data_IF_594814898788
#
_entry.id   IF_594814898788
#
_cell.length_a   1.000
_cell.length_b   1.000
_cell.length_c   1.000
_cell.angle_alpha   90.00
_cell.angle_beta   90.00
_cell.angle_gamma   90.00
#
_symmetry.space_group_name_H-M   'P 1'
#
loop_
_entity.id
_entity.type
_entity.pdbx_description
1 polymer ?
#
# COMPACT_ATOMS: atom_id res chain seq x y z
N UNK A 1 15.95 -7.99 -4.25
CA UNK A 1 16.02 -7.03 -4.16
C UNK A 1 15.02 -6.74 -2.61
N UNK A 2 15.02 -5.82 -2.03
CA UNK A 2 14.22 -5.33 -0.87
C UNK A 2 14.61 -4.21 -0.60
N UNK A 3 13.24 -3.88 0.29
CA UNK A 3 13.86 -1.92 0.52
C UNK A 3 14.98 -1.30 1.03
N UNK A 4 15.72 -2.35 1.60
CA UNK A 4 16.99 -1.88 2.13
C UNK A 4 18.29 -1.98 0.89
N UNK A 5 18.25 -2.04 0.10
CA UNK A 5 18.25 -2.61 -0.86
C UNK A 5 18.26 -1.41 -2.21
N UNK A 6 17.86 -0.63 -1.54
CA UNK A 6 17.09 0.43 -3.03
C UNK A 6 17.82 1.47 -2.29
N UNK A 7 18.37 2.77 -3.51
CA UNK A 7 18.27 3.84 -2.80
C UNK A 7 18.36 5.23 -3.53
N UNK A 8 19.12 6.77 -3.75
CA UNK A 8 19.01 7.80 -4.26
C UNK A 8 20.59 7.84 -4.04
N UNK A 9 21.38 7.98 -4.54
CA UNK A 9 22.33 8.60 -5.05
C UNK A 9 22.55 9.62 -6.02
N UNK A 10 22.86 11.16 -5.43
CA UNK A 10 22.87 11.73 -6.29
C UNK A 10 22.01 12.41 -7.55
N UNK A 11 20.58 12.43 -7.21
CA UNK A 11 19.51 12.02 -8.01
C UNK A 11 19.22 10.95 -8.77
N UNK A 12 20.09 9.87 -8.70
CA UNK A 12 19.51 8.74 -9.40
C UNK A 12 19.27 7.70 -8.69
N UNK A 13 18.55 6.78 -8.60
CA UNK A 13 17.76 5.71 -8.70
C UNK A 13 19.02 4.30 -8.74
N UNK A 14 19.02 3.74 -7.71
CA UNK A 14 20.27 2.75 -7.55
C UNK A 14 19.56 1.47 -6.89
N UNK A 15 20.05 0.07 -6.99
CA UNK A 15 19.71 -1.23 -6.81
C UNK A 15 20.78 -2.08 -6.19
N UNK A 16 20.35 -2.92 -5.28
CA UNK A 16 21.59 -4.23 -5.02
C UNK A 16 20.98 -4.91 -5.58
N UNK A 17 21.12 -5.45 -6.46
CA UNK A 17 20.37 -7.19 -7.05
C UNK A 17 21.39 -8.29 -7.42
N UNK A 18 20.75 -9.38 -7.25
CA UNK A 18 21.92 -10.65 -8.47
C UNK A 18 20.69 -10.75 -9.64
N UNK A 19 21.75 -11.07 -10.55
CA UNK A 19 21.16 -11.62 -12.08
C UNK A 19 20.51 -13.06 -11.61
N UNK A 20 19.89 -13.49 -12.02
CA UNK A 20 19.09 -14.75 -11.98
C UNK A 20 19.11 -15.41 -13.43
N UNK A 21 19.88 -16.66 -13.18
CA UNK A 21 19.52 -17.37 -14.41
C UNK A 21 18.61 -18.67 -13.98
N UNK A 22 18.07 -19.25 -14.96
CA UNK A 22 17.04 -20.29 -14.86
C UNK A 22 17.26 -20.69 -15.94
N UNK A 23 17.13 -22.34 -15.15
CA UNK A 23 17.22 -23.33 -16.67
C UNK A 23 16.24 -24.01 -15.75
N UNK A 24 15.60 -25.54 -16.93
CA UNK A 24 14.84 -26.72 -17.10
C UNK A 24 15.01 -27.65 -16.50
N UNK A 25 15.96 -27.55 -15.27
CA UNK A 25 16.09 -28.65 -14.70
C UNK A 25 15.91 -28.71 -12.88
N UNK A 26 15.18 -29.74 -12.56
CA UNK A 26 14.73 -30.26 -11.48
C UNK A 26 16.05 -29.85 -10.23
N UNK A 27 17.18 -30.19 -10.71
CA UNK A 27 17.66 -30.08 -9.75
C UNK A 27 18.63 -28.83 -9.28
N UNK A 28 18.64 -28.18 -10.79
CA UNK A 28 19.32 -26.80 -10.43
C UNK A 28 18.56 -25.67 -10.68
N UNK A 29 17.58 -25.76 -11.29
CA UNK A 29 16.64 -24.79 -11.70
C UNK A 29 16.47 -23.28 -11.92
N UNK A 30 17.78 -23.18 -10.80
CA UNK A 30 17.64 -21.57 -10.80
C UNK A 30 19.25 -21.05 -10.28
N UNK A 31 20.08 -20.54 -10.28
CA UNK A 31 21.43 -19.72 -10.15
C UNK A 31 21.13 -18.09 -9.97
N UNK A 32 21.86 -17.62 -8.91
CA UNK A 32 21.72 -16.48 -8.63
C UNK A 32 23.32 -16.04 -8.37
N UNK A 33 23.54 -14.97 -9.77
CA UNK A 33 24.94 -14.70 -9.34
C UNK A 33 25.49 -14.05 -8.51
N UNK A 34 26.20 -13.48 -8.20
CA UNK A 34 27.29 -12.25 -7.24
C UNK A 34 26.03 -10.71 -7.34
N UNK A 35 25.40 -10.43 -5.81
CA UNK A 35 24.45 -9.14 -6.26
C UNK A 35 25.95 -7.93 -6.37
N UNK A 36 25.27 -7.21 -7.32
CA UNK A 36 25.99 -5.95 -7.82
C UNK A 36 25.28 -4.92 -7.54
N UNK A 37 25.48 -3.64 -7.10
CA UNK A 37 24.88 -2.38 -7.10
C UNK A 37 24.55 -1.99 -9.27
N UNK A 38 23.61 -1.93 -9.36
CA UNK A 38 22.83 -1.11 -10.68
C UNK A 38 22.09 0.13 -11.07
N UNK A 39 22.19 0.80 -11.61
CA UNK A 39 21.06 1.61 -11.76
C UNK A 39 19.50 1.47 -12.21
N UNK A 40 18.81 1.63 -11.09
CA UNK A 40 17.39 1.06 -11.94
C UNK A 40 16.42 1.38 -13.02
N UNK A 41 16.92 3.01 -13.39
CA UNK A 41 16.89 3.21 -14.43
C UNK A 41 16.82 2.68 -15.88
N UNK A 42 18.27 2.07 -15.87
CA UNK A 42 18.69 1.18 -17.27
C UNK A 42 18.27 -0.36 -17.01
N UNK A 43 17.09 -0.68 -16.38
CA UNK A 43 16.21 -2.26 -16.46
C UNK A 43 15.22 -1.51 -16.88
N UNK A 44 15.08 -2.29 -17.70
CA UNK A 44 13.71 -2.64 -18.93
C UNK A 44 12.61 -2.24 -18.26
N UNK A 45 12.14 -3.17 -16.93
CA UNK A 45 10.93 -3.30 -16.69
C UNK A 45 11.52 -3.69 -14.66
N UNK A 46 10.36 -2.60 -13.76
CA UNK A 46 10.57 -2.90 -12.46
C UNK A 46 9.33 -3.17 -11.96
N UNK A 47 9.10 -4.80 -11.45
CA UNK A 47 7.59 -4.51 -10.41
C UNK A 47 8.00 -4.51 -9.34
N UNK A 48 6.72 -3.12 -8.74
CA UNK A 48 6.84 -3.13 -6.94
C UNK A 48 5.77 -4.16 -6.51
N UNK A 49 6.34 -4.90 -6.15
CA UNK A 49 5.96 -6.58 -5.68
C UNK A 49 6.02 -6.74 -3.95
N UNK A 50 6.33 -5.04 -3.38
CA UNK A 50 6.26 -4.93 -1.84
C UNK A 50 4.74 -5.00 -1.60
N UNK A 51 4.30 -6.11 -0.87
CA UNK A 51 2.57 -6.05 0.18
C UNK A 51 2.99 -5.20 0.79
N UNK A 52 1.81 -4.62 1.22
CA UNK A 52 1.49 -4.07 2.11
C UNK A 52 1.79 -4.14 3.83
N UNK A 53 1.71 -3.14 4.62
CA UNK A 53 1.00 -2.07 4.76
C UNK A 53 1.39 -0.78 3.59
N UNK A 54 0.36 0.21 3.08
CA UNK A 54 0.15 1.58 2.91
C UNK A 54 1.28 2.24 3.57
N UNK A 55 2.22 2.40 3.75
CA UNK A 55 2.84 3.74 5.57
C UNK A 55 3.88 4.24 4.06
N UNK A 56 4.53 5.34 5.33
CA UNK A 56 6.02 5.93 4.98
C UNK A 56 6.94 5.39 4.22
N UNK A 57 7.56 3.77 4.50
CA UNK A 57 8.37 3.10 3.51
C UNK A 57 7.56 2.95 2.30
N UNK A 58 6.73 2.37 2.57
CA UNK A 58 5.83 2.02 0.63
C UNK A 58 5.86 3.39 0.17
N UNK A 59 5.44 4.69 0.63
CA UNK A 59 5.81 6.10 -0.25
C UNK A 59 7.19 6.44 -0.58
N UNK A 60 8.27 5.87 0.59
CA UNK A 60 9.16 6.72 0.06
C UNK A 60 10.07 5.60 -0.92
N UNK A 61 9.51 4.16 -0.88
CA UNK A 61 10.09 2.98 -1.94
C UNK A 61 9.70 3.90 -3.77
N UNK A 62 8.22 3.85 -3.74
CA UNK A 62 7.82 5.09 -4.93
C UNK A 62 8.36 5.66 -5.36
N UNK A 63 8.94 6.99 -4.33
CA UNK A 63 9.70 8.08 -4.94
C UNK A 63 11.29 7.10 -5.42
N UNK A 64 12.03 6.42 -4.99
CA UNK A 64 13.02 5.91 -5.63
C UNK A 64 12.94 5.35 -6.64
N UNK A 65 11.73 4.32 -7.11
CA UNK A 65 11.03 4.05 -8.01
C UNK A 65 10.62 5.33 -9.37
N UNK A 66 10.12 6.39 -8.97
CA UNK A 66 9.84 7.46 -9.82
C UNK A 66 11.38 7.71 -9.96
N UNK A 67 12.00 7.65 -9.64
CA UNK A 67 13.37 8.15 -9.98
C UNK A 67 13.88 7.29 -11.20
N UNK A 68 13.75 6.30 -10.94
CA UNK A 68 14.23 4.99 -11.80
C UNK A 68 13.07 4.93 -13.45
N UNK A 69 12.03 5.72 -13.06
CA UNK A 69 11.20 5.42 -14.26
C UNK A 69 11.55 6.39 -14.98
N UNK A 70 11.98 7.89 -14.37
CA UNK A 70 12.41 8.96 -15.29
C UNK A 70 13.59 8.81 -16.07
N UNK A 71 14.39 7.78 -15.33
CA UNK A 71 15.65 7.67 -16.16
C UNK A 71 15.71 6.62 -17.23
N UNK A 72 14.05 5.77 -17.39
CA UNK A 72 14.25 5.06 -18.49
C UNK A 72 13.44 4.00 -18.28
N UNK A 73 13.51 3.06 -17.49
CA UNK A 73 12.23 1.91 -16.50
C UNK A 73 11.41 2.15 -16.96
N UNK A 74 10.30 1.37 -16.90
CA UNK A 74 9.05 0.67 -17.23
C UNK A 74 8.86 0.36 -15.35
N UNK A 75 7.87 0.64 -14.77
CA UNK A 75 8.13 0.29 -13.33
C UNK A 75 6.19 0.05 -13.49
N UNK A 76 6.05 -1.02 -12.65
CA UNK A 76 4.83 -1.46 -12.71
C UNK A 76 3.89 -1.79 -11.29
N UNK A 77 2.97 -1.16 -10.58
CA UNK A 77 2.52 -0.06 -11.35
C UNK A 77 2.92 0.76 -10.89
N UNK A 78 2.56 2.16 -12.10
CA UNK A 78 3.33 3.50 -11.71
C UNK A 78 3.78 3.88 -10.52
N UNK A 79 4.66 4.32 -9.99
CA UNK A 79 4.82 5.08 -8.73
C UNK A 79 3.90 6.06 -8.46
N UNK A 80 3.52 7.44 -9.18
CA UNK A 80 2.95 8.06 -8.18
C UNK A 80 1.19 7.27 -8.49
N UNK A 81 0.54 6.93 -9.21
CA UNK A 81 -0.27 6.15 -9.02
C UNK A 81 -0.58 5.02 -7.91
N UNK A 82 0.59 4.48 -7.71
CA UNK A 82 0.39 4.12 -6.45
C UNK A 82 -0.01 4.77 -5.09
N UNK A 83 0.54 6.41 -4.59
CA UNK A 83 0.63 7.18 -3.96
C UNK A 83 -1.19 8.10 -4.44
N UNK A 84 -1.35 8.05 -5.59
CA UNK A 84 -2.63 8.63 -5.65
C UNK A 84 -4.04 7.55 -5.66
N UNK A 85 -4.07 6.55 -6.05
CA UNK A 85 -5.36 5.50 -5.49
C UNK A 85 -4.90 4.56 -4.50
N UNK A 86 -5.34 5.11 -3.34
CA UNK A 86 -5.40 4.36 -2.35
C UNK A 86 -6.68 3.33 -2.16
N UNK A 87 -6.69 1.84 -2.23
CA UNK A 87 -7.26 0.82 -2.15
C UNK A 87 -8.73 0.89 -1.44
N UNK A 88 -8.68 1.38 -0.18
CA UNK A 88 -10.05 1.86 0.29
C UNK A 88 -10.72 3.26 0.01
N UNK A 89 -9.86 4.34 -0.03
CA UNK A 89 -9.98 5.59 -0.42
C UNK A 89 -10.78 5.86 -1.87
N UNK A 90 -9.94 5.12 -2.74
CA UNK A 90 -9.98 5.62 -4.20
C UNK A 90 -12.04 5.17 -4.75
N UNK A 91 -12.25 4.64 -4.23
CA UNK A 91 -13.79 4.38 -4.32
C UNK A 91 -14.82 5.82 -4.28
N UNK A 92 -14.13 6.86 -3.65
CA UNK A 92 -14.54 7.95 -3.52
C UNK A 92 -15.19 8.59 -4.87
N UNK A 93 -14.15 8.42 -5.18
CA UNK A 93 -14.28 8.70 -7.20
C UNK A 93 -15.25 7.75 -8.22
N UNK A 94 -16.53 6.85 -7.60
CA UNK A 94 -17.24 6.21 -8.21
C UNK A 94 -18.58 5.53 -7.25
N UNK A 95 -18.53 6.61 -6.49
CA UNK A 95 -19.96 6.74 -5.61
C UNK A 95 -20.67 5.60 -5.62
N UNK A 96 -21.38 6.02 -7.26
CA UNK A 96 -22.28 5.28 -8.12
C UNK A 96 -22.38 3.40 -7.71
N UNK A 97 -20.94 3.30 -8.01
CA UNK A 97 -20.99 2.22 -7.64
C UNK A 97 -20.46 1.43 -6.61
N UNK A 98 -20.73 1.77 -5.56
CA UNK A 98 -20.22 1.35 -4.26
C UNK A 98 -21.83 1.58 -3.21
N UNK A 99 -20.89 0.65 -1.74
CA UNK A 99 -22.35 0.79 -0.90
C UNK A 99 -22.01 2.68 -0.23
N UNK A 100 -23.47 3.35 0.24
CA UNK A 100 -23.10 4.67 1.16
C UNK A 100 -21.59 4.59 1.75
N UNK A 101 -20.44 5.60 1.85
CA UNK A 101 -19.36 5.16 2.51
C UNK A 101 -18.89 6.76 3.02
N UNK A 102 -18.56 6.82 4.17
CA UNK A 102 -17.85 8.02 5.09
C UNK A 102 -16.23 7.30 5.28
N UNK A 103 -15.58 8.77 4.66
CA UNK A 103 -14.00 9.00 5.39
C UNK A 103 -14.01 9.71 6.56
N UNK A 104 -14.07 9.38 7.48
CA UNK A 104 -13.84 10.44 8.92
C UNK A 104 -12.80 9.82 9.83
N UNK A 105 -12.50 10.90 10.88
CA UNK A 105 -12.08 11.27 12.22
C UNK A 105 -13.13 11.18 13.03
N UNK A 106 -13.96 11.78 12.81
CA UNK A 106 -15.32 12.31 13.72
C UNK A 106 -15.67 10.84 14.05
N UNK A 107 -15.87 10.86 15.63
CA UNK A 107 -16.28 9.48 15.90
C UNK A 107 -18.36 9.86 16.18
N UNK A 108 -18.35 11.27 16.27
CA UNK A 108 -20.13 12.04 15.90
C UNK A 108 -20.52 11.52 14.89
N UNK A 109 -19.75 11.72 13.62
CA UNK A 109 -20.11 11.53 12.07
C UNK A 109 -20.40 10.03 11.76
N UNK A 110 -19.09 9.09 12.73
CA UNK A 110 -19.51 7.66 12.51
C UNK A 110 -20.77 7.53 13.31
N UNK A 111 -21.05 7.87 14.23
CA UNK A 111 -22.55 7.29 15.18
C UNK A 111 -23.55 8.12 14.35
N UNK A 112 -23.64 8.97 13.64
CA UNK A 112 -24.59 9.59 12.77
C UNK A 112 -24.80 8.42 11.63
N UNK A 113 -23.94 8.52 11.45
CA UNK A 113 -23.64 7.25 9.61
C UNK A 113 -24.32 6.34 10.59
N UNK A 114 -23.57 5.22 11.57
CA UNK A 114 -24.52 4.49 12.24
C UNK A 114 -26.03 4.14 12.23
N UNK A 115 -26.64 5.72 13.42
CA UNK A 115 -27.98 5.01 13.29
C UNK A 115 -28.99 5.79 11.73
N UNK A 116 -28.06 6.54 10.91
CA UNK A 116 -28.57 6.55 9.73
C UNK A 116 -29.07 5.10 9.22
N UNK A 117 -28.04 4.15 9.05
CA UNK A 117 -27.88 2.71 8.34
C UNK A 117 -28.36 1.60 9.00
N UNK A 118 -28.27 1.73 10.45
CA UNK A 118 -28.67 0.55 11.64
C UNK A 118 -27.46 -0.07 11.48
N UNK A 119 -26.44 -0.35 10.39
CA UNK A 119 -25.40 -1.59 10.38
C UNK A 119 -24.68 -1.32 9.64
N UNK A 120 -23.00 -1.10 10.22
CA UNK A 120 -22.41 -0.52 9.32
C UNK A 120 -21.19 -1.72 9.25
N UNK A 121 -20.13 -1.44 8.33
CA UNK A 121 -18.59 -1.60 8.48
C UNK A 121 -18.01 -0.24 8.75
N UNK A 122 -16.99 -0.73 10.12
CA UNK A 122 -15.64 0.07 10.01
C UNK A 122 -14.66 -0.35 9.97
N UNK A 123 -13.75 0.02 8.95
CA UNK A 123 -12.05 -0.44 8.80
C UNK A 123 -11.02 0.92 8.64
N UNK A 124 -9.64 0.45 8.90
CA UNK A 124 -9.15 1.61 9.00
C UNK A 124 -8.40 1.51 7.18
N UNK A 125 -7.99 3.02 7.12
CA UNK A 125 -7.42 2.88 5.49
C UNK A 125 -6.01 1.75 5.01
N UNK A 126 -4.99 1.71 5.97
CA UNK A 126 -3.47 1.60 6.24
C UNK A 126 -3.74 -0.07 6.11
N UNK A 127 -4.61 -0.59 7.06
CA UNK A 127 -3.96 -2.01 6.87
C UNK A 127 -4.49 -3.09 6.12
N UNK A 128 -4.39 -4.03 6.22
CA UNK A 128 -4.67 -5.01 4.87
C UNK A 128 -4.98 -6.65 5.15
N UNK A 129 -5.18 -7.57 4.37
CA UNK A 129 -5.46 -9.27 5.03
C UNK A 129 -7.02 -9.03 6.07
N UNK A 130 -8.08 -7.83 6.39
CA UNK A 130 -8.81 -7.94 7.07
C UNK A 130 -8.21 -7.41 8.67
N UNK A 131 -7.28 -7.17 8.68
CA UNK A 131 -7.31 -6.73 10.06
C UNK A 131 -7.83 -5.52 10.74
N UNK A 132 -8.65 -5.50 11.56
CA UNK A 132 -9.80 -4.25 12.05
C UNK A 132 -10.80 -4.38 11.48
N UNK A 133 -11.61 -5.04 10.31
CA UNK A 133 -12.98 -5.06 9.85
C UNK A 133 -13.79 -5.53 11.13
N UNK A 134 -14.53 -4.03 11.76
CA UNK A 134 -15.52 -4.64 11.94
C UNK A 134 -16.95 -4.48 11.71
N UNK A 135 -18.29 -5.16 12.02
CA UNK A 135 -19.25 -5.12 11.47
C UNK A 135 -19.95 -4.66 13.14
N UNK A 136 -20.85 -3.61 13.02
CA UNK A 136 -21.44 -2.64 13.91
C UNK A 136 -22.74 -2.28 13.95
N UNK A 137 -23.73 -3.04 15.13
CA UNK A 137 -24.75 -2.00 15.63
C UNK A 137 -25.11 -1.62 16.60
N UNK A 138 -25.94 -0.51 16.91
CA UNK A 138 -26.29 0.47 17.97
C UNK A 138 -26.01 -0.61 19.33
N UNK A 139 -26.31 -2.04 19.13
CA UNK A 139 -26.64 -2.53 20.31
C UNK A 139 -24.82 -3.13 20.96
N UNK A 140 -23.88 -3.18 19.85
CA UNK A 140 -22.57 -3.41 20.44
C UNK A 140 -21.98 -3.27 21.24
N UNK A 141 -21.92 -3.64 22.46
CA UNK A 141 -20.96 -3.35 23.78
C UNK A 141 -19.67 -2.66 23.90
N UNK A 142 -19.22 -2.83 22.51
CA UNK A 142 -17.73 -2.61 22.28
C UNK A 142 -18.15 -1.17 21.23
N UNK A 143 -18.93 -0.90 21.06
CA UNK A 143 -19.05 0.61 19.78
C UNK A 143 -18.30 1.46 20.07
N UNK A 144 -18.18 1.76 21.61
CA UNK A 144 -17.16 3.28 21.80
C UNK A 144 -15.60 2.67 21.48
N UNK A 145 -15.23 1.43 22.14
CA UNK A 145 -14.24 1.07 21.96
C UNK A 145 -13.18 0.90 21.04
N UNK A 146 -14.56 0.30 19.82
CA UNK A 146 -14.01 0.16 18.44
C UNK A 146 -13.56 1.50 18.24
N UNK A 147 -14.98 2.32 18.06
CA UNK A 147 -14.28 3.60 17.61
C UNK A 147 -13.28 4.61 17.97
N UNK A 148 -13.12 4.59 19.34
CA UNK A 148 -11.81 5.05 19.95
C UNK A 148 -9.96 4.16 19.36
N UNK A 149 -10.72 3.10 19.36
CA UNK A 149 -9.06 2.15 18.73
C UNK A 149 -8.91 2.96 17.17
N UNK A 150 -10.22 2.99 16.47
CA UNK A 150 -9.74 2.94 14.95
C UNK A 150 -9.09 4.29 14.69
N UNK A 151 -10.16 5.28 15.32
CA UNK A 151 -9.38 6.75 14.95
C UNK A 151 -8.52 7.24 15.99
N UNK A 152 -7.58 6.26 16.95
CA UNK A 152 -6.52 6.97 17.77
C UNK A 152 -6.85 7.64 18.99
N UNK A 153 -8.64 7.59 19.00
CA UNK A 153 -9.15 8.68 19.99
C UNK A 153 -8.97 9.65 19.13
N UNK A 154 -9.29 10.58 18.20
CA UNK A 154 -9.15 11.38 17.25
C UNK A 154 -7.85 12.44 17.17
N UNK A 155 -6.85 12.05 17.95
CA UNK A 155 -6.00 12.37 18.02
C UNK A 155 -4.64 11.71 16.65
N UNK A 156 -3.98 12.92 16.53
CA UNK A 156 -2.84 13.02 15.55
C UNK A 156 -3.07 13.55 14.10
#
# INVERSE_FOLDING_TARGET
MTLKDIDIREGRAYGRAAPLNVTDDDGDWFRLETPKDMLLGELDLLFMRKDPPFNAEYIFATYVLQRAQDDGALVVNDPQALRDVNEKVFIAWFPELTPPTIVTRSKDVMRGFLSEHGRIVVKPLDMMGGHSIFALDEADKNLAVILETITAGERR
#
